data_IF_891016094666
#
_entry.id   IF_891016094666
#
_cell.length_a   1.000
_cell.length_b   1.000
_cell.length_c   1.000
_cell.angle_alpha   90.00
_cell.angle_beta   90.00
_cell.angle_gamma   90.00
#
_symmetry.space_group_name_H-M   'P 1'
#
loop_
_entity.id
_entity.type
_entity.pdbx_description
1 polymer ?
#
# COMPACT_ATOMS: atom_id res chain seq x y z
N UNK A 1 23.61 -6.73 -9.34
CA UNK A 1 22.81 -5.79 -8.48
C UNK A 1 21.40 -5.20 -9.31
N UNK A 2 21.34 -5.08 -10.53
CA UNK A 2 20.66 -4.36 -11.13
C UNK A 2 19.64 -5.01 -11.20
N UNK A 3 19.46 -6.91 -11.38
CA UNK A 3 18.44 -7.84 -11.31
C UNK A 3 17.28 -7.40 -10.09
N UNK A 4 18.00 -6.95 -8.89
CA UNK A 4 17.61 -7.22 -7.50
C UNK A 4 16.95 -6.17 -7.42
N UNK A 5 17.49 -5.06 -8.00
CA UNK A 5 16.40 -3.69 -8.11
C UNK A 5 15.15 -4.25 -8.95
N UNK A 6 15.38 -4.37 -9.88
CA UNK A 6 14.08 -5.06 -11.16
C UNK A 6 13.27 -6.01 -10.22
N UNK A 7 13.61 -7.01 -9.95
CA UNK A 7 12.57 -7.81 -9.14
C UNK A 7 12.21 -6.91 -7.89
N UNK A 8 12.56 -6.14 -7.12
CA UNK A 8 11.62 -5.65 -6.14
C UNK A 8 10.63 -4.48 -6.70
N UNK A 9 11.44 -3.90 -7.85
CA UNK A 9 10.34 -2.79 -7.96
C UNK A 9 9.08 -3.56 -8.92
N UNK A 10 9.36 -4.48 -9.59
CA UNK A 10 8.11 -5.42 -10.06
C UNK A 10 7.28 -5.94 -9.29
N UNK A 11 7.91 -6.56 -7.77
CA UNK A 11 7.49 -6.96 -6.22
C UNK A 11 6.26 -6.24 -5.76
N UNK A 12 6.76 -4.82 -5.63
CA UNK A 12 5.90 -3.88 -5.19
C UNK A 12 5.27 -3.14 -6.35
N UNK A 13 5.40 -3.49 -7.82
CA UNK A 13 4.43 -2.94 -8.82
C UNK A 13 4.55 -1.06 -9.25
N UNK A 14 5.73 -1.16 -8.73
CA UNK A 14 6.17 0.38 -9.09
C UNK A 14 5.03 1.29 -10.04
N UNK A 15 4.34 0.89 -11.12
CA UNK A 15 3.94 1.43 -11.57
C UNK A 15 2.56 1.86 -11.39
N UNK A 16 1.59 1.13 -10.15
CA UNK A 16 0.25 0.81 -9.64
C UNK A 16 0.84 2.08 -8.70
N UNK A 17 2.23 1.91 -8.00
CA UNK A 17 2.47 3.24 -6.82
C UNK A 17 2.49 4.40 -7.83
N UNK A 18 2.88 4.48 -8.54
CA UNK A 18 3.15 5.86 -9.35
C UNK A 18 1.44 6.33 -9.12
N UNK A 19 0.76 5.51 -9.98
CA UNK A 19 -0.74 5.98 -10.31
C UNK A 19 -1.38 6.04 -9.11
N UNK A 20 -1.33 5.53 -7.95
CA UNK A 20 -2.02 5.97 -6.37
C UNK A 20 -1.25 7.31 -5.92
N UNK A 21 0.08 6.93 -6.42
CA UNK A 21 0.92 8.96 -5.70
C UNK A 21 0.16 10.22 -6.38
N UNK A 22 0.01 9.46 -7.96
CA UNK A 22 -0.82 10.62 -8.72
C UNK A 22 -2.30 11.32 -8.55
N UNK A 23 -2.71 10.04 -7.64
CA UNK A 23 -4.44 9.61 -7.63
C UNK A 23 -4.06 10.39 -6.03
N UNK A 24 -3.31 10.43 -5.65
CA UNK A 24 -3.58 11.34 -3.58
C UNK A 24 -2.89 12.16 -4.23
N UNK A 25 -2.26 12.94 -4.72
CA UNK A 25 -2.14 14.25 -5.31
C UNK A 25 -2.95 15.60 -6.05
N UNK A 26 -4.10 14.47 -7.22
CA UNK A 26 -5.12 14.81 -7.67
C UNK A 26 -6.56 15.03 -6.81
N UNK A 27 -6.57 13.74 -6.13
CA UNK A 27 -7.49 14.39 -4.86
C UNK A 27 -7.16 15.14 -3.78
N UNK A 28 -6.22 15.54 -3.61
CA UNK A 28 -6.14 16.99 -2.87
C UNK A 28 -5.70 18.51 -3.17
N UNK A 29 -5.71 18.31 -4.68
CA UNK A 29 -5.87 19.59 -5.58
C UNK A 29 -7.61 19.53 -5.79
N UNK A 30 -8.03 18.40 -5.91
CA UNK A 30 -9.76 18.56 -7.13
C UNK A 30 -10.61 18.31 -5.75
N UNK A 31 -10.50 17.52 -4.89
CA UNK A 31 -11.45 17.71 -3.98
C UNK A 31 -11.06 17.69 -2.37
N UNK A 32 -10.21 17.70 -2.12
CA UNK A 32 -9.75 18.75 -0.36
C UNK A 32 -9.32 19.72 -0.64
N UNK A 33 -8.66 20.42 -1.65
CA UNK A 33 -9.23 22.19 -1.44
C UNK A 33 -10.29 22.83 -1.70
N UNK A 34 -11.12 21.99 -2.60
CA UNK A 34 -12.56 22.07 -2.88
C UNK A 34 -13.37 21.87 -1.65
N UNK A 35 -13.39 21.46 -0.90
CA UNK A 35 -13.90 20.66 0.86
C UNK A 35 -13.59 21.52 1.77
N UNK A 36 -12.22 21.85 1.52
CA UNK A 36 -11.43 22.68 2.79
C UNK A 36 -11.49 25.12 2.57
N UNK A 37 -11.92 24.56 1.29
CA UNK A 37 -11.72 25.88 1.04
C UNK A 37 -12.87 26.83 1.33
N UNK A 38 -13.80 26.41 2.61
CA UNK A 38 -14.68 27.01 3.90
C UNK A 38 -14.43 27.79 4.29
N UNK A 39 -13.07 27.64 5.35
CA UNK A 39 -12.47 28.39 6.35
C UNK A 39 -10.96 28.22 6.52
N UNK A 40 -9.86 27.02 6.32
CA UNK A 40 -9.05 26.91 6.61
C UNK A 40 -7.57 27.14 5.58
N UNK A 41 -7.66 26.79 4.50
CA UNK A 41 -6.46 26.80 3.63
C UNK A 41 -6.76 27.61 2.49
N UNK A 42 -7.60 28.54 2.20
CA UNK A 42 -7.88 29.29 1.07
C UNK A 42 -7.42 28.21 -0.69
N UNK A 43 -8.34 27.46 -0.61
CA UNK A 43 -8.09 27.03 -1.93
C UNK A 43 -7.19 26.04 -2.25
N UNK A 44 -5.75 25.78 -1.36
CA UNK A 44 -4.81 25.83 -1.75
C UNK A 44 -4.44 23.87 -1.33
N UNK A 45 -5.42 23.51 -0.68
CA UNK A 45 -5.54 21.85 -0.57
C UNK A 45 -4.80 21.61 0.90
N UNK A 46 -3.99 20.33 1.19
CA UNK A 46 -3.07 20.17 2.14
C UNK A 46 -1.79 20.83 2.25
N UNK A 47 -0.94 21.32 3.54
CA UNK A 47 0.46 21.88 3.17
C UNK A 47 0.94 20.66 2.61
N UNK A 48 2.34 20.67 1.55
CA UNK A 48 2.82 20.12 1.18
C UNK A 48 3.91 18.81 2.01
N UNK A 49 4.25 19.08 3.20
CA UNK A 49 4.44 17.82 4.15
C UNK A 49 3.34 17.15 4.76
N UNK A 50 2.43 17.32 5.08
CA UNK A 50 1.47 16.68 5.63
C UNK A 50 0.63 15.97 3.68
N UNK A 51 0.72 16.72 2.73
CA UNK A 51 0.57 15.83 1.25
C UNK A 51 1.54 14.53 1.55
N UNK A 52 2.59 15.06 1.63
CA UNK A 52 3.70 14.19 0.94
C UNK A 52 3.83 13.30 2.51
N UNK A 53 3.17 13.43 3.47
CA UNK A 53 3.09 11.92 4.80
C UNK A 53 1.96 11.08 4.14
N UNK A 54 0.30 11.38 4.14
CA UNK A 54 0.09 11.23 3.51
C UNK A 54 0.01 10.01 1.97
N UNK A 55 0.58 10.50 1.07
CA UNK A 55 0.82 9.68 -0.07
C UNK A 55 2.19 8.59 0.29
N UNK A 56 3.54 9.24 1.14
CA UNK A 56 4.29 7.67 1.49
C UNK A 56 3.18 7.29 2.29
N UNK A 57 2.52 7.05 3.02
CA UNK A 57 1.89 6.39 4.02
C UNK A 57 0.75 5.51 2.66
N UNK A 58 0.31 5.84 1.75
CA UNK A 58 -0.69 4.90 1.15
C UNK A 58 0.62 4.11 0.21
N UNK A 59 1.42 4.78 -0.17
CA UNK A 59 2.27 4.04 -1.13
C UNK A 59 3.09 2.82 -0.83
N UNK A 60 3.63 3.45 0.71
CA UNK A 60 4.02 2.25 1.62
C UNK A 60 3.29 1.16 2.16
N UNK A 61 2.48 1.15 2.45
CA UNK A 61 1.18 0.82 2.98
C UNK A 61 0.34 -0.34 1.55
N UNK A 62 0.27 0.43 0.30
CA UNK A 62 0.28 -0.30 -0.90
C UNK A 62 0.84 -1.37 -1.19
N UNK A 63 2.70 -0.39 -1.24
CA UNK A 63 3.71 -1.73 -1.20
C UNK A 63 3.61 -2.96 -0.56
N UNK A 64 3.71 -2.75 0.28
CA UNK A 64 3.67 -3.67 1.51
C UNK A 64 2.39 -5.05 1.44
N UNK A 65 1.22 -4.02 1.42
CA UNK A 65 0.09 -5.17 0.50
C UNK A 65 0.31 -5.97 -0.73
N UNK A 66 0.93 -5.99 -1.92
CA UNK A 66 1.63 -6.31 -2.77
C UNK A 66 2.46 -6.95 -2.63
N UNK A 67 3.54 -6.97 -1.84
CA UNK A 67 4.42 -7.80 -1.15
C UNK A 67 3.66 -8.97 -0.12
N UNK A 68 2.90 -8.84 0.84
CA UNK A 68 2.64 -9.91 1.38
C UNK A 68 1.12 -10.65 0.26
N UNK A 69 0.14 -10.10 -0.64
CA UNK A 69 -0.55 -10.84 -1.33
C UNK A 69 0.65 -12.27 -2.31
N UNK A 70 1.40 -11.61 -2.96
CA UNK A 70 2.32 -12.33 -3.72
C UNK A 70 3.52 -13.60 -2.21
N UNK A 71 3.41 -13.11 -1.35
CA UNK A 71 3.57 -14.13 -0.43
C UNK A 71 2.53 -15.26 -0.30
N UNK A 72 1.62 -14.81 0.05
CA UNK A 72 0.88 -15.87 0.05
C UNK A 72 -0.14 -16.88 -0.99
N UNK A 73 0.39 -16.01 -2.00
CA UNK A 73 -0.34 -16.72 -3.44
C UNK A 73 0.55 -17.74 -4.12
N UNK A 74 2.25 -17.61 -3.61
CA UNK A 74 3.41 -18.51 -4.17
C UNK A 74 2.61 -20.22 -4.23
N UNK A 75 2.08 -20.66 -3.82
CA UNK A 75 0.99 -22.26 -4.33
C UNK A 75 0.59 -21.99 -5.85
N UNK A 76 -0.23 -20.54 -5.97
CA UNK A 76 -0.91 -20.54 -6.76
C UNK A 76 -0.23 -20.09 -8.21
N UNK A 77 0.65 -19.04 -7.72
CA UNK A 77 1.45 -18.45 -9.01
C UNK A 77 2.37 -19.54 -9.32
N UNK A 78 2.97 -20.47 -8.95
CA UNK A 78 3.42 -21.32 -9.63
C UNK A 78 3.19 -22.32 -10.33
N UNK A 79 1.95 -22.32 -10.54
CA UNK A 79 0.67 -22.59 -11.22
C UNK A 79 0.41 -22.38 -12.13
N UNK A 80 -0.03 -21.14 -12.26
CA UNK A 80 -0.88 -20.21 -12.72
C UNK A 80 0.12 -19.55 -14.01
N UNK A 81 1.01 -19.24 -13.28
CA UNK A 81 2.58 -17.93 -13.57
C UNK A 81 3.69 -18.07 -13.27
N UNK A 82 4.57 -19.03 -13.40
CA UNK A 82 5.68 -19.31 -13.36
C UNK A 82 6.75 -18.43 -13.39
N UNK A 83 6.96 -17.60 -14.62
CA UNK A 83 7.37 -16.80 -15.25
C UNK A 83 7.54 -14.95 -14.40
N UNK A 84 6.17 -15.28 -13.70
CA UNK A 84 5.79 -13.75 -13.07
C UNK A 84 6.40 -14.51 -11.87
N UNK A 85 6.43 -15.70 -10.95
CA UNK A 85 6.46 -15.84 -9.76
C UNK A 85 8.26 -15.05 -8.93
N UNK A 86 8.18 -14.47 -8.85
CA UNK A 86 9.16 -13.64 -7.96
C UNK A 86 9.80 -14.06 -6.37
N UNK A 87 8.79 -13.65 -5.21
CA UNK A 87 8.63 -14.43 -4.04
C UNK A 87 8.89 -15.92 -4.23
N UNK A 88 10.35 -16.70 -3.15
CA UNK A 88 10.78 -18.29 -3.52
C UNK A 88 11.97 -18.54 -4.86
N UNK A 89 11.43 -17.28 -6.19
CA UNK A 89 13.00 -17.54 -6.82
C UNK A 89 13.89 -16.65 -6.79
N UNK A 90 13.60 -15.39 -6.64
CA UNK A 90 14.18 -14.41 -6.55
C UNK A 90 14.72 -13.88 -5.25
N UNK A 91 13.67 -13.75 -4.11
CA UNK A 91 13.50 -13.35 -2.76
C UNK A 91 13.19 -13.81 -2.06
N UNK A 92 13.63 -14.74 -0.83
CA UNK A 92 13.05 -15.80 -0.04
C UNK A 92 11.95 -15.13 0.35
N UNK A 93 11.14 -16.04 1.17
CA UNK A 93 9.74 -15.78 1.33
C UNK A 93 10.15 -15.01 2.80
N UNK A 94 11.02 -15.24 3.75
CA UNK A 94 11.66 -14.51 4.70
C UNK A 94 12.00 -13.44 4.95
N UNK A 95 12.76 -12.69 3.86
CA UNK A 95 12.65 -11.36 3.31
C UNK A 95 11.29 -11.05 2.58
N UNK A 96 10.42 -11.07 1.92
CA UNK A 96 9.46 -10.87 1.48
C UNK A 96 8.51 -10.47 2.57
N UNK A 97 8.08 -11.20 3.64
CA UNK A 97 7.43 -11.36 4.55
C UNK A 97 8.02 -10.08 5.49
N UNK A 98 9.33 -9.60 5.76
CA UNK A 98 10.24 -8.79 6.32
C UNK A 98 9.68 -7.50 5.80
N UNK A 99 9.92 -7.30 4.49
CA UNK A 99 9.90 -6.39 3.50
C UNK A 99 8.73 -5.65 3.63
N UNK A 100 7.66 -6.59 3.55
CA UNK A 100 6.03 -6.33 4.16
C UNK A 100 5.56 -5.46 4.87
N UNK A 101 6.19 -6.15 6.07
CA UNK A 101 6.01 -5.23 7.26
C UNK A 101 6.62 -4.02 7.75
N UNK A 102 8.23 -3.88 7.11
CA UNK A 102 8.57 -3.09 7.31
C UNK A 102 8.50 -1.73 6.23
N UNK A 103 7.75 -1.97 5.16
CA UNK A 103 6.99 -1.12 4.22
C UNK A 103 5.77 -0.65 5.18
N UNK A 104 5.20 -1.47 5.35
CA UNK A 104 3.55 -1.22 6.01
C UNK A 104 3.53 -0.69 7.06
N UNK A 105 4.49 -0.62 8.48
CA UNK A 105 5.05 -0.16 9.10
C UNK A 105 5.62 1.26 9.44
N UNK A 106 6.14 1.06 8.30
CA UNK A 106 6.91 3.15 8.01
C UNK A 106 5.66 3.38 7.46
N UNK A 107 4.38 3.10 6.86
CA UNK A 107 4.01 3.93 6.28
C UNK A 107 2.41 3.76 7.41
N UNK A 108 2.22 3.17 8.28
CA UNK A 108 1.43 3.62 9.45
C UNK A 108 2.15 4.73 10.04
N UNK A 109 3.67 4.86 10.28
CA UNK A 109 3.89 5.79 11.41
C UNK A 109 4.08 6.73 10.46
N UNK A 110 4.05 7.11 9.15
CA UNK A 110 3.52 8.22 8.15
C UNK A 110 2.50 8.80 8.46
N UNK A 111 1.28 7.88 8.14
CA UNK A 111 -0.07 8.13 8.25
C UNK A 111 -0.29 8.32 9.82
N UNK A 112 0.31 7.97 10.95
CA UNK A 112 -0.38 8.49 12.28
C UNK A 112 0.60 10.25 12.69
N UNK A 113 1.58 10.02 11.92
CA UNK A 113 2.28 11.57 11.93
C UNK A 113 1.12 12.51 11.53
N UNK A 114 0.26 12.27 10.15
CA UNK A 114 -0.33 12.93 9.62
C UNK A 114 -1.12 13.65 10.18
N UNK A 115 -2.18 12.32 10.73
CA UNK A 115 -3.55 12.24 11.53
C UNK A 115 -3.19 12.63 12.88
N UNK A 116 -2.35 13.38 13.52
CA UNK A 116 -2.07 13.81 14.62
C UNK A 116 -1.65 15.29 14.43
N UNK A 117 -1.03 15.53 13.17
CA UNK A 117 -0.80 17.52 13.01
C UNK A 117 -1.75 17.72 11.92
N UNK A 118 -2.77 16.90 11.55
CA UNK A 118 -4.12 17.07 10.92
C UNK A 118 -5.51 17.26 12.45
N UNK A 119 -4.96 16.74 13.52
CA UNK A 119 -5.93 17.01 14.64
C UNK A 119 -6.80 15.44 14.45
N UNK A 120 -7.00 14.71 13.42
CA UNK A 120 -7.68 13.40 13.35
C UNK A 120 -7.75 12.33 13.47
N UNK A 121 -8.57 11.88 14.45
CA UNK A 121 -8.60 10.65 14.62
C UNK A 121 -9.08 9.90 13.76
N UNK A 122 -9.94 9.95 13.11
CA UNK A 122 -10.35 9.23 11.90
C UNK A 122 -9.46 8.70 10.70
N UNK A 123 -8.42 9.43 10.30
CA UNK A 123 -7.87 9.53 9.69
C UNK A 123 -6.26 8.57 10.46
N UNK A 124 -6.11 8.51 11.40
CA UNK A 124 -5.03 7.69 12.21
C UNK A 124 -5.59 6.13 12.32
N UNK A 125 -6.86 5.99 12.71
CA UNK A 125 -7.79 4.79 12.87
C UNK A 125 -7.52 4.40 11.21
N UNK A 126 -7.88 5.02 10.02
CA UNK A 126 -7.60 3.93 8.75
C UNK A 126 -6.24 4.03 8.68
N UNK A 127 -5.61 4.16 8.96
CA UNK A 127 -4.33 3.96 8.51
C UNK A 127 -3.50 3.14 9.49
N UNK A 128 -4.04 2.58 10.09
CA UNK A 128 -3.98 0.95 11.36
C UNK A 128 -5.05 0.09 10.62
N UNK A 129 -6.21 0.35 10.12
CA UNK A 129 -7.48 -0.93 9.80
C UNK A 129 -6.92 -1.07 8.40
N UNK A 130 -6.68 -0.54 7.48
CA UNK A 130 -6.42 -0.81 5.79
C UNK A 130 -4.99 -1.43 6.00
N UNK A 131 -4.04 -1.50 6.24
CA UNK A 131 -2.83 -2.85 6.23
C UNK A 131 -3.89 -3.49 6.69
N UNK A 132 -3.91 -3.65 8.05
CA UNK A 132 -4.65 -4.99 8.62
C UNK A 132 -6.20 -5.94 7.89
N UNK A 133 -6.44 -5.07 6.78
CA UNK A 133 -7.54 -5.60 6.33
C UNK A 133 -6.69 -6.17 4.86
N UNK A 134 -5.48 -5.42 4.25
CA UNK A 134 -4.79 -6.10 3.45
C UNK A 134 -4.20 -7.70 3.75
N UNK A 135 -3.45 -7.58 5.23
CA UNK A 135 -3.29 -8.74 5.33
C UNK A 135 -4.32 -9.75 5.76
N UNK A 136 -5.11 -9.52 6.61
CA UNK A 136 -6.59 -10.60 6.37
C UNK A 136 -6.98 -10.86 5.21
N UNK A 137 -7.37 -10.21 4.33
CA UNK A 137 -7.49 -10.38 2.90
C UNK A 137 -6.60 -11.34 2.32
N UNK A 138 -5.22 -10.80 2.36
CA UNK A 138 -4.15 -11.89 1.20
C UNK A 138 -4.18 -13.32 2.21
N UNK A 139 -4.07 -13.35 3.65
CA UNK A 139 -4.07 -14.38 4.33
C UNK A 139 -5.08 -15.60 4.51
N UNK A 140 -6.84 -15.24 4.47
CA UNK A 140 -7.64 -15.92 4.66
C UNK A 140 -8.90 -15.40 3.79
N UNK A 141 -9.43 -14.56 3.34
CA UNK A 141 -10.45 -13.90 2.46
C UNK A 141 -10.65 -14.56 1.18
N UNK A 142 -9.17 -14.11 0.51
CA UNK A 142 -9.20 -14.66 -1.08
C UNK A 142 -9.06 -16.39 -1.25
N UNK A 143 -8.60 -17.09 -0.07
CA UNK A 143 -8.87 -18.51 -0.36
C UNK A 143 -10.45 -19.10 -0.14
N UNK A 144 -11.14 -18.63 0.55
CA UNK A 144 -12.72 -19.05 1.07
C UNK A 144 -13.24 -18.62 -0.57
N UNK A 145 -13.09 -17.54 -1.02
CA UNK A 145 -13.85 -16.65 -2.48
C UNK A 145 -12.94 -18.14 -3.49
N UNK A 146 -12.22 -18.40 -3.69
CA UNK A 146 -11.19 -19.35 -4.22
C UNK A 146 -12.29 -20.85 -4.10
N UNK A 147 -12.33 -21.50 -3.14
CA UNK A 147 -12.85 -22.76 -2.87
C UNK A 147 -14.30 -22.41 -3.15
N UNK A 148 -15.46 -21.53 -2.89
CA UNK A 148 -16.47 -21.59 -3.15
C UNK A 148 -17.10 -21.62 -4.58
N UNK A 149 -16.12 -21.11 -5.76
CA UNK A 149 -16.27 -21.31 -6.96
C UNK A 149 -15.86 -22.36 -7.51
N UNK A 150 -15.10 -23.46 -6.84
CA UNK A 150 -14.48 -24.57 -7.48
C UNK A 150 -15.55 -25.87 -6.67
N UNK A 151 -16.58 -25.29 -6.10
CA UNK A 151 -17.86 -26.44 -6.06
C UNK A 151 -19.11 -26.14 -6.43
#
# INVERSE_FOLDING_TARGET
MMDKIKNILQLVRWSNLFFLGALVYVMDKWVVSYVLDTNMFYGQGLPWYILLLIAAATILIAAGGYVINDYFDIKIDRINRPDQLIVSQYISKKSAMRLSIGLSGVGIVCGLVAAWLLRSSTIGILFIIIPGLLWFYSSSYKRLLIIGNVT
#
